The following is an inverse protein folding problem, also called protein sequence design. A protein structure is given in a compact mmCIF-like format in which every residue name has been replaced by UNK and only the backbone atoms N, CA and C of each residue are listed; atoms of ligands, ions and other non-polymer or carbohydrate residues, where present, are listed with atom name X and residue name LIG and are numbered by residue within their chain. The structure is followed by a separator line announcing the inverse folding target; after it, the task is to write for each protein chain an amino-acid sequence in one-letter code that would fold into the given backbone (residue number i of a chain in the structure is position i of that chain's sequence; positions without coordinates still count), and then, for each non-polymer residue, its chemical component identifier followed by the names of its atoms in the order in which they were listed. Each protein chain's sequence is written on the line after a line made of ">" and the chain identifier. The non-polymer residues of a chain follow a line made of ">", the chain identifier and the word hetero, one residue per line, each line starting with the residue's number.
data_IF_547499417907
#
_entry.id   IF_547499417907
#
_cell.length_a   1.000
_cell.length_b   1.000
_cell.length_c   1.000
_cell.angle_alpha   90.00
_cell.angle_beta   90.00
_cell.angle_gamma   90.00
#
_symmetry.space_group_name_H-M   'P 1'
#
loop_
_entity.id
_entity.type
_entity.pdbx_description
1 polymer ?
#
# COMPACT_ATOMS: atom_id res chain seq x y z
N UNK A 1 15.83 -12.04 -14.62
CA UNK A 1 14.94 -11.90 -13.62
C UNK A 1 13.89 -11.48 -13.95
N UNK A 2 12.91 -12.63 -13.92
CA UNK A 2 11.32 -12.39 -13.62
C UNK A 2 10.35 -11.58 -12.68
N UNK A 3 9.49 -10.87 -13.08
CA UNK A 3 8.79 -10.48 -12.11
C UNK A 3 7.54 -10.50 -12.12
N UNK A 4 6.43 -10.40 -11.34
CA UNK A 4 5.05 -10.73 -10.88
C UNK A 4 4.78 -9.00 -10.51
N UNK A 5 3.44 -8.57 -11.12
CA UNK A 5 3.22 -7.39 -10.78
C UNK A 5 1.84 -7.91 -10.20
N UNK A 6 0.89 -7.18 -9.38
CA UNK A 6 -0.41 -7.19 -9.17
C UNK A 6 -0.82 -5.18 -8.71
N UNK A 7 -1.95 -4.95 -9.33
CA UNK A 7 -1.97 -3.79 -9.24
C UNK A 7 -3.36 -3.70 -8.16
N UNK A 8 -3.48 -3.20 -7.14
CA UNK A 8 -4.79 -2.83 -6.30
C UNK A 8 -4.98 -1.14 -5.88
N UNK A 9 -5.86 -1.14 -5.37
CA UNK A 9 -6.45 0.20 -4.20
C UNK A 9 -6.95 -0.15 -3.55
N UNK A 10 -6.97 0.72 -2.57
CA UNK A 10 -7.32 1.15 -1.69
C UNK A 10 -7.80 2.82 -1.03
N UNK A 11 -9.07 3.15 -0.54
CA UNK A 11 -9.38 4.45 -0.17
C UNK A 11 -9.65 5.09 1.16
N UNK A 12 -8.92 6.13 1.92
CA UNK A 12 -8.70 6.23 3.10
C UNK A 12 -8.62 8.06 2.96
N UNK A 13 -9.03 8.50 4.45
CA UNK A 13 -8.55 9.90 4.67
C UNK A 13 -6.99 10.17 5.35
N UNK A 14 -6.75 11.57 5.12
CA UNK A 14 -5.83 11.49 6.04
C UNK A 14 -5.22 13.56 6.20
N UNK A 15 -4.68 13.67 7.02
CA UNK A 15 -3.51 15.05 6.73
C UNK A 15 -2.35 14.87 7.16
N UNK A 16 -1.60 15.93 6.96
CA UNK A 16 0.05 15.83 7.16
C UNK A 16 0.40 17.06 8.09
N UNK A 17 1.01 16.76 9.09
CA UNK A 17 1.43 17.40 10.25
C UNK A 17 2.69 18.59 9.78
N UNK A 18 2.34 19.51 10.15
CA UNK A 18 3.68 20.66 10.07
C UNK A 18 4.03 21.12 8.28
N UNK A 19 3.13 20.17 7.74
CA UNK A 19 3.87 20.32 5.59
C UNK A 19 2.80 22.00 5.20
N UNK A 20 3.02 22.84 6.25
CA UNK A 20 2.41 24.30 5.68
C UNK A 20 1.64 24.64 4.68
N UNK A 21 0.68 24.11 3.80
CA UNK A 21 -0.06 23.66 2.91
C UNK A 21 -1.22 23.04 2.83
N UNK A 22 -1.93 22.99 1.59
CA UNK A 22 -3.62 21.79 1.85
C UNK A 22 -3.56 21.01 2.03
N UNK A 23 -2.61 19.95 2.52
CA UNK A 23 -2.44 18.92 2.64
C UNK A 23 -2.73 18.50 4.16
N UNK A 24 -2.38 19.86 4.84
CA UNK A 24 -2.81 20.14 6.62
C UNK A 24 -4.14 19.69 7.42
N UNK A 25 -5.28 20.00 5.44
CA UNK A 25 -6.95 19.66 5.91
C UNK A 25 -6.91 18.80 5.35
N UNK A 26 -7.94 17.81 6.60
CA UNK A 26 -8.80 16.81 6.35
C UNK A 26 -8.85 16.53 4.36
N UNK A 27 -8.08 15.06 4.52
CA UNK A 27 -8.81 15.38 2.45
C UNK A 27 -8.73 13.74 2.61
N UNK A 28 -8.65 13.00 1.52
CA UNK A 28 -8.50 11.80 1.30
C UNK A 28 -8.32 11.29 -0.42
N UNK A 29 -7.46 10.11 -0.37
CA UNK A 29 -7.36 9.77 -1.98
C UNK A 29 -7.77 8.36 -2.51
N UNK A 30 -7.71 7.97 -3.28
CA UNK A 30 -8.02 6.86 -3.95
C UNK A 30 -6.74 6.57 -4.28
N UNK A 31 -5.70 5.36 -3.40
CA UNK A 31 -4.10 5.28 -3.42
C UNK A 31 -4.15 3.93 -4.20
N UNK A 32 -3.55 3.87 -5.52
CA UNK A 32 -3.01 2.85 -6.86
C UNK A 32 -1.84 2.33 -5.70
N UNK A 33 -1.76 1.20 -5.69
CA UNK A 33 -0.91 0.04 -4.96
C UNK A 33 -0.60 -0.76 -5.97
N UNK A 34 1.17 -0.84 -6.42
CA UNK A 34 1.98 -1.83 -7.15
C UNK A 34 2.68 -2.37 -6.25
N UNK A 35 2.50 -4.07 -6.11
CA UNK A 35 3.32 -5.39 -5.59
C UNK A 35 3.97 -5.63 -6.37
N UNK A 36 5.37 -5.67 -6.28
CA UNK A 36 6.39 -6.42 -7.63
C UNK A 36 6.79 -7.91 -6.57
N UNK A 37 6.58 -8.73 -7.11
CA UNK A 37 7.55 -9.66 -6.87
C UNK A 37 8.47 -10.05 -7.50
N UNK A 38 9.46 -10.13 -7.31
CA UNK A 38 10.69 -10.54 -8.05
C UNK A 38 11.68 -11.85 -8.32
N UNK A 39 12.15 -12.35 -9.33
CA UNK A 39 13.06 -13.75 -8.74
C UNK A 39 13.79 -14.29 -9.61
N UNK A 40 14.86 -14.64 -9.48
CA UNK A 40 15.87 -14.88 -10.40
C UNK A 40 15.72 -16.00 -11.68
N UNK A 41 14.95 -17.15 -10.80
CA UNK A 41 14.53 -18.40 -11.56
C UNK A 41 13.18 -18.61 -10.95
N UNK A 42 12.38 -19.43 -12.32
CA UNK A 42 10.64 -19.68 -12.19
C UNK A 42 10.54 -20.93 -11.75
N UNK A 43 9.78 -21.38 -10.69
CA UNK A 43 9.40 -22.72 -10.04
C UNK A 43 9.18 -23.63 -11.33
N UNK A 44 9.23 -24.95 -11.10
CA UNK A 44 9.00 -26.08 -12.20
C UNK A 44 7.47 -25.94 -12.60
N UNK A 45 6.77 -24.86 -12.30
CA UNK A 45 5.08 -24.70 -12.91
C UNK A 45 5.59 -23.68 -13.81
N UNK A 46 6.41 -22.62 -14.02
CA UNK A 46 7.16 -21.83 -14.91
C UNK A 46 6.57 -20.43 -13.82
N UNK A 47 6.51 -20.34 -12.94
CA UNK A 47 5.79 -19.09 -12.27
C UNK A 47 7.13 -18.69 -11.01
N UNK A 48 7.05 -17.00 -10.36
CA UNK A 48 7.73 -16.93 -9.63
C UNK A 48 7.19 -16.93 -8.47
N UNK A 49 5.88 -16.65 -8.40
CA UNK A 49 4.77 -17.38 -7.02
C UNK A 49 3.88 -16.99 -7.44
N UNK A 50 2.76 -17.70 -6.47
CA UNK A 50 1.41 -18.07 -6.57
C UNK A 50 0.66 -16.61 -7.28
N UNK A 51 -0.05 -16.22 -7.96
CA UNK A 51 -0.52 -15.23 -7.81
C UNK A 51 -1.82 -14.94 -7.09
N UNK A 52 -2.71 -16.11 -6.90
CA UNK A 52 -3.57 -16.48 -5.81
C UNK A 52 -2.91 -15.49 -4.39
N UNK A 53 -1.71 -16.14 -4.01
CA UNK A 53 -1.43 -16.10 -2.88
C UNK A 53 -0.82 -14.28 -2.93
N UNK A 54 0.32 -14.04 -3.67
CA UNK A 54 0.19 -12.42 -3.58
C UNK A 54 -1.50 -11.74 -3.81
N UNK A 55 -2.16 -11.88 -4.29
CA UNK A 55 -3.49 -11.44 -4.40
C UNK A 55 -3.81 -11.35 -2.38
N UNK A 56 -4.18 -12.97 -2.24
CA UNK A 56 -4.27 -12.80 -0.87
C UNK A 56 -3.66 -11.95 0.47
N UNK A 57 -2.29 -11.88 0.17
CA UNK A 57 -1.37 -11.48 1.63
C UNK A 57 -1.50 -9.89 1.43
N UNK A 58 -1.71 -9.47 0.02
CA UNK A 58 -1.94 -8.08 -0.19
C UNK A 58 -3.01 -7.63 0.50
N UNK A 59 -4.18 -8.32 0.03
CA UNK A 59 -5.72 -7.68 0.60
C UNK A 59 -5.42 -7.68 1.78
N UNK A 60 -4.96 -8.87 2.56
CA UNK A 60 -5.46 -8.64 4.08
C UNK A 60 -4.43 -7.40 4.31
N UNK A 61 -3.11 -6.80 4.35
CA UNK A 61 -2.21 -5.59 4.39
C UNK A 61 -3.56 -4.75 4.27
N UNK A 62 -4.55 -4.60 3.10
CA UNK A 62 -4.87 -3.08 2.35
C UNK A 62 -6.46 -3.14 3.17
N UNK A 63 -6.46 -4.22 3.87
CA UNK A 63 -7.79 -4.20 4.94
C UNK A 63 -7.49 -3.42 6.23
N UNK A 64 -6.21 -3.12 6.47
CA UNK A 64 -6.04 -2.66 7.36
C UNK A 64 -6.13 -1.34 7.66
N UNK A 65 -6.15 -0.90 5.94
CA UNK A 65 -5.52 0.69 6.16
C UNK A 65 -6.94 1.21 4.82
N UNK A 66 -7.81 0.26 4.25
CA UNK A 66 -9.24 0.50 3.38
C UNK A 66 -9.99 0.91 4.38
N UNK A 67 -10.93 2.37 3.82
CA UNK A 67 -11.66 3.04 4.54
C UNK A 67 -11.78 3.60 5.84
N UNK A 68 -9.90 3.96 6.16
CA UNK A 68 -9.74 4.52 7.37
C UNK A 68 -9.70 5.63 7.23
N UNK A 69 -9.24 6.70 8.26
CA UNK A 69 -8.62 7.78 8.52
C UNK A 69 -7.19 7.16 9.23
N UNK A 70 -5.82 7.46 8.11
CA UNK A 70 -4.26 6.73 8.10
C UNK A 70 -3.62 7.65 9.43
N UNK A 71 -4.44 8.67 10.17
CA UNK A 71 -3.51 9.17 11.00
C UNK A 71 -3.68 8.52 12.48
N UNK A 72 -4.90 8.23 12.50
CA UNK A 72 -5.80 7.15 13.82
C UNK A 72 -4.49 5.77 13.69
N UNK A 73 -3.96 5.12 12.70
CA UNK A 73 -3.10 3.94 12.74
C UNK A 73 -2.08 4.17 13.65
N UNK A 74 -1.44 3.13 14.52
CA UNK A 74 -0.30 3.23 15.30
C UNK A 74 1.04 3.85 14.84
N UNK A 75 1.14 3.47 13.62
CA UNK A 75 2.25 4.25 12.99
C UNK A 75 2.26 5.28 12.48
N UNK A 76 1.07 5.70 12.22
CA UNK A 76 0.91 7.23 11.83
C UNK A 76 0.51 8.63 13.34
N UNK A 77 0.80 7.85 14.45
CA UNK A 77 0.68 8.64 15.56
C UNK A 77 1.72 9.50 15.96
N UNK A 78 2.94 8.62 14.97
CA UNK A 78 4.45 9.25 15.63
C UNK A 78 5.00 9.59 14.04
N UNK A 79 4.47 9.01 13.10
CA UNK A 79 4.49 9.40 12.03
C UNK A 79 3.67 10.32 10.72
N UNK A 80 3.89 11.06 10.04
CA UNK A 80 3.10 11.56 8.75
C UNK A 80 2.36 10.54 7.90
N UNK A 81 1.10 10.43 7.56
CA UNK A 81 0.99 9.13 6.36
C UNK A 81 0.88 10.14 5.15
N UNK A 82 2.52 10.30 5.19
CA UNK A 82 2.81 10.98 3.65
C UNK A 82 2.74 9.12 2.62
N UNK A 83 2.77 9.70 1.61
CA UNK A 83 2.85 8.64 0.61
C UNK A 83 4.38 7.34 0.63
N UNK A 84 5.10 7.93 1.34
CA UNK A 84 6.72 7.61 1.30
C UNK A 84 6.12 6.65 2.63
N UNK A 85 5.37 7.49 3.60
CA UNK A 85 5.65 6.53 4.89
C UNK A 85 4.60 5.28 4.82
N UNK A 86 3.69 5.43 3.87
CA UNK A 86 2.74 4.41 3.53
C UNK A 86 3.62 3.07 2.08
N UNK A 87 4.29 3.38 1.74
CA UNK A 87 5.30 2.91 0.83
C UNK A 87 6.68 2.01 1.96
#
# INVERSE_FOLDING_TARGET
>A
MYELKIITEFSAAHNLRNFRGKCEALHGHNWKVEVVVSGKELDDSGVVLDFAEVKSATGEIMSEIDHKYLNDLPFFIEHNPSSENIA
#
